data_IF_548504239844
#
_entry.id   IF_548504239844
#
_cell.length_a   1.000
_cell.length_b   1.000
_cell.length_c   1.000
_cell.angle_alpha   90.00
_cell.angle_beta   90.00
_cell.angle_gamma   90.00
#
_symmetry.space_group_name_H-M   'P 1'
#
loop_
_entity.id
_entity.type
_entity.pdbx_description
1 polymer ?
#
# COMPACT_ATOMS: atom_id res chain seq x y z
N UNK A 1 -7.40 1.50 15.46
CA UNK A 1 -8.07 1.10 14.30
C UNK A 1 -7.26 1.88 13.63
N UNK A 2 -6.55 0.76 12.64
CA UNK A 2 -5.39 2.46 11.59
C UNK A 2 -6.28 2.35 10.41
N UNK A 3 -6.45 3.83 10.21
CA UNK A 3 -7.26 4.66 9.15
C UNK A 3 -6.15 4.99 8.15
N UNK A 4 -6.77 5.33 6.89
CA UNK A 4 -5.39 5.54 5.60
C UNK A 4 -4.86 6.75 5.64
N UNK A 5 -5.19 8.03 6.50
CA UNK A 5 -4.11 8.97 7.36
C UNK A 5 -3.16 8.10 7.92
N UNK A 6 -3.30 7.42 9.11
CA UNK A 6 -2.44 7.17 9.71
C UNK A 6 -1.51 6.10 9.54
N UNK A 7 -2.22 5.11 8.62
CA UNK A 7 -1.10 4.24 7.80
C UNK A 7 0.06 5.01 7.09
N UNK A 8 -0.62 6.14 6.11
CA UNK A 8 0.26 6.54 5.48
C UNK A 8 1.43 7.70 5.99
N UNK A 9 0.83 7.99 7.33
CA UNK A 9 1.72 8.39 8.15
C UNK A 9 2.83 7.84 8.72
N UNK A 10 2.49 6.54 9.49
CA UNK A 10 3.25 5.51 10.04
C UNK A 10 4.32 4.94 8.64
N UNK A 11 3.78 4.68 7.12
CA UNK A 11 4.75 4.10 6.38
C UNK A 11 5.98 5.21 5.87
N UNK A 12 5.29 6.88 5.98
CA UNK A 12 6.54 7.52 6.11
C UNK A 12 7.58 7.92 6.54
N UNK A 13 6.80 7.67 8.41
CA UNK A 13 8.02 7.72 9.34
C UNK A 13 8.85 6.41 9.54
N UNK A 14 8.23 5.54 9.14
CA UNK A 14 9.15 3.93 8.09
C UNK A 14 10.51 4.01 7.26
N UNK A 15 10.10 5.25 6.43
CA UNK A 15 10.98 5.83 5.09
C UNK A 15 12.10 6.18 5.83
N UNK A 16 12.00 7.56 6.45
CA UNK A 16 12.58 8.15 7.08
C UNK A 16 13.60 7.65 8.26
N UNK A 17 12.60 6.88 9.32
CA UNK A 17 13.12 6.08 10.23
C UNK A 17 13.96 4.66 10.39
N UNK A 18 13.88 4.02 8.96
CA UNK A 18 14.57 3.42 8.18
C UNK A 18 14.53 2.06 9.43
N UNK A 19 13.50 1.48 10.34
CA UNK A 19 14.03 0.87 11.20
C UNK A 19 14.19 -0.88 10.79
N UNK A 20 14.99 -1.44 11.24
CA UNK A 20 15.76 -3.07 10.97
C UNK A 20 14.76 -3.66 11.00
N UNK A 21 14.73 -4.59 9.81
CA UNK A 21 13.92 -5.60 9.91
C UNK A 21 11.89 -4.57 9.08
N UNK A 22 12.13 -4.13 8.97
CA UNK A 22 10.97 -3.46 9.00
C UNK A 22 10.83 -3.76 7.11
N UNK A 23 9.56 -4.70 7.09
CA UNK A 23 9.11 -5.03 5.45
C UNK A 23 8.53 -3.16 4.61
N UNK A 24 8.31 -2.86 5.28
CA UNK A 24 8.25 -1.48 4.14
C UNK A 24 9.40 -0.76 3.80
N UNK A 25 10.59 -0.89 4.65
CA UNK A 25 11.95 -0.39 4.02
C UNK A 25 12.18 -1.38 3.30
N UNK A 26 12.38 -2.75 3.37
CA UNK A 26 12.76 -3.74 1.93
C UNK A 26 11.78 -3.09 0.89
N UNK A 27 10.30 -3.11 1.09
CA UNK A 27 9.69 -3.01 -0.37
C UNK A 27 9.63 -1.22 -0.94
N UNK A 28 10.10 -1.02 -0.46
CA UNK A 28 10.53 0.93 -1.03
C UNK A 28 12.23 0.33 -1.86
N UNK A 29 12.82 -0.08 -0.64
CA UNK A 29 14.19 -0.57 -1.64
C UNK A 29 14.29 -1.94 -3.12
N UNK A 30 13.49 -2.12 -2.94
CA UNK A 30 12.82 -3.06 -3.92
C UNK A 30 12.26 -2.37 -5.52
N UNK A 31 12.35 -1.35 -5.36
CA UNK A 31 11.95 -0.03 -5.97
C UNK A 31 10.42 -0.12 -6.89
N UNK A 32 10.36 0.68 -7.58
CA UNK A 32 8.86 1.32 -8.44
C UNK A 32 8.49 -0.15 -9.17
N UNK A 33 9.09 -1.18 -9.93
CA UNK A 33 9.11 -1.85 -10.81
C UNK A 33 8.15 -2.80 -9.76
N UNK A 34 9.03 -3.56 -8.65
CA UNK A 34 8.50 -4.25 -7.88
C UNK A 34 6.95 -3.64 -6.91
N UNK A 35 7.17 -2.58 -6.97
CA UNK A 35 6.14 -2.02 -6.33
C UNK A 35 4.94 -1.99 -7.24
N UNK A 36 4.94 -1.66 -8.19
CA UNK A 36 3.87 -1.67 -9.46
C UNK A 36 3.52 -3.47 -9.89
N UNK A 37 4.28 -4.08 -10.00
CA UNK A 37 3.73 -5.59 -9.64
C UNK A 37 2.95 -6.05 -8.85
N UNK A 38 3.18 -5.55 -7.45
CA UNK A 38 2.65 -5.94 -6.14
C UNK A 38 0.97 -5.05 -6.45
N UNK A 39 1.11 -3.80 -6.90
CA UNK A 39 -0.25 -3.59 -7.01
C UNK A 39 -1.09 -4.12 -7.96
N UNK A 40 -0.66 -4.42 -9.52
CA UNK A 40 -0.86 -5.55 -9.76
C UNK A 40 -1.56 -6.54 -9.68
N UNK A 41 -1.10 -7.28 -8.76
CA UNK A 41 -1.23 -8.93 -8.44
C UNK A 41 -1.94 -8.39 -6.97
N UNK A 42 -2.42 -7.53 -6.52
CA UNK A 42 -3.47 -7.25 -5.25
C UNK A 42 -4.87 -6.68 -5.82
N UNK A 43 -4.78 -6.20 -7.11
CA UNK A 43 -5.97 -5.59 -7.93
C UNK A 43 -6.42 -7.06 -8.47
N UNK A 44 -5.75 -8.09 -9.23
CA UNK A 44 -6.37 -9.32 -9.57
C UNK A 44 -6.85 -9.79 -8.22
N UNK A 45 -6.45 -10.03 -7.31
CA UNK A 45 -6.57 -10.45 -5.77
C UNK A 45 -8.21 -9.86 -5.76
N UNK A 46 -8.01 -8.85 -5.65
CA UNK A 46 -9.75 -8.40 -5.31
C UNK A 46 -10.66 -8.42 -5.99
N UNK A 47 -10.13 -8.52 -6.92
CA UNK A 47 -11.39 -8.64 -8.24
C UNK A 47 -11.99 -10.32 -7.97
N UNK A 48 -11.20 -11.20 -7.59
CA UNK A 48 -11.16 -12.64 -7.56
C UNK A 48 -11.97 -12.70 -6.17
N UNK A 49 -11.73 -11.77 -4.90
CA UNK A 49 -12.41 -12.02 -4.28
C UNK A 49 -14.01 -11.31 -3.83
N UNK A 50 -13.86 -10.40 -4.44
CA UNK A 50 -15.04 -10.31 -4.97
C UNK A 50 -15.89 -10.92 -5.27
N UNK A 51 -15.73 -11.66 -6.64
CA UNK A 51 -16.22 -12.46 -7.44
C UNK A 51 -16.54 -14.08 -6.57
N UNK A 52 -15.73 -14.36 -5.72
CA UNK A 52 -16.07 -15.78 -5.38
C UNK A 52 -15.88 -16.52 -4.00
N UNK A 53 -15.08 -15.15 -3.14
CA UNK A 53 -14.90 -15.20 -1.51
C UNK A 53 -15.90 -14.22 -0.23
N UNK A 54 -15.33 -14.13 0.75
CA UNK A 54 -16.16 -13.32 2.23
C UNK A 54 -16.10 -12.12 1.95
N UNK A 55 -16.77 -11.43 2.44
CA UNK A 55 -16.39 -9.81 2.86
C UNK A 55 -15.21 -9.70 3.68
N UNK A 56 -14.85 -10.73 4.48
CA UNK A 56 -13.70 -10.73 5.08
C UNK A 56 -12.09 -11.09 4.48
N UNK A 57 -12.39 -11.85 3.25
CA UNK A 57 -11.68 -12.29 2.55
C UNK A 57 -11.14 -10.76 2.02
N UNK A 58 -12.12 -10.49 0.88
CA UNK A 58 -12.14 -9.40 0.18
C UNK A 58 -11.54 -7.30 0.81
N UNK A 59 -12.04 -7.89 2.16
CA UNK A 59 -11.35 -6.62 3.18
C UNK A 59 -10.21 -6.55 3.59
N UNK A 60 -9.27 -7.92 3.27
CA UNK A 60 -7.60 -7.99 3.64
C UNK A 60 -7.04 -7.68 2.18
N UNK A 61 -8.07 -7.96 1.34
CA UNK A 61 -6.74 -8.04 -0.05
C UNK A 61 -7.51 -6.49 -0.65
N UNK A 62 -8.30 -6.10 0.10
CA UNK A 62 -8.23 -4.20 -0.13
C UNK A 62 -7.46 -3.77 0.70
N UNK A 63 -7.14 -4.47 1.94
CA UNK A 63 -6.42 -3.60 2.85
C UNK A 63 -4.66 -3.78 2.15
N UNK A 64 -4.33 -5.29 1.74
CA UNK A 64 -3.04 -4.98 1.03
C UNK A 64 -3.38 -3.94 -0.11
N UNK A 65 -4.24 -4.16 -0.99
CA UNK A 65 -3.95 -3.00 -1.77
C UNK A 65 -3.70 -1.43 -2.05
N UNK A 66 -4.19 -1.10 -0.36
CA UNK A 66 -4.66 0.03 0.05
C UNK A 66 -2.64 0.19 0.67
N UNK A 67 -2.24 -0.74 1.09
CA UNK A 67 -0.73 -0.76 1.43
C UNK A 67 -0.02 -0.64 0.37
N UNK A 68 0.17 -0.68 -0.53
CA UNK A 68 0.98 -1.28 -1.87
C UNK A 68 0.80 0.13 -2.64
N UNK A 69 -0.18 0.59 -2.57
CA UNK A 69 -0.66 1.77 -3.13
C UNK A 69 0.16 2.82 -2.20
N UNK A 70 -0.11 3.34 -1.23
CA UNK A 70 0.91 4.06 -0.08
C UNK A 70 2.58 3.91 -0.20
N UNK A 71 2.35 2.61 -0.34
CA UNK A 71 4.36 1.91 -0.21
C UNK A 71 4.58 2.57 -1.24
N UNK A 72 4.03 2.90 -2.88
CA UNK A 72 4.68 3.43 -4.01
C UNK A 72 4.74 4.69 -3.99
N UNK A 73 3.29 5.74 -3.50
CA UNK A 73 3.07 6.96 -3.23
C UNK A 73 4.46 7.43 -2.53
N UNK A 74 4.76 7.00 -1.16
CA UNK A 74 6.06 7.31 -0.53
C UNK A 74 7.27 7.08 -1.27
N UNK A 75 7.36 5.76 -2.18
CA UNK A 75 8.66 5.69 -2.70
C UNK A 75 8.78 6.42 -3.96
N UNK A 76 7.84 7.62 -4.56
CA UNK A 76 7.81 8.15 -5.53
C UNK A 76 7.53 9.74 -4.40
N UNK A 77 7.57 10.01 -3.54
CA UNK A 77 7.69 11.44 -2.85
C UNK A 77 6.51 12.09 -3.28
N UNK A 78 5.42 11.36 -3.40
CA UNK A 78 3.56 11.89 -3.12
C UNK A 78 3.38 11.85 -2.22
N UNK A 79 2.31 12.92 -1.80
CA UNK A 79 1.62 13.30 -0.40
C UNK A 79 0.48 12.84 -0.59
N UNK A 80 -0.58 12.61 0.48
CA UNK A 80 -1.81 12.46 0.59
C UNK A 80 -2.80 13.46 -0.31
N UNK A 81 -2.32 15.00 -0.38
CA UNK A 81 -2.77 15.86 -0.85
C UNK A 81 -2.90 16.02 -2.46
N UNK A 82 -1.42 14.99 -2.88
CA UNK A 82 -1.49 15.19 -4.36
C UNK A 82 -2.49 14.27 -4.77
N UNK A 83 -2.61 13.25 -4.16
CA UNK A 83 -3.85 12.35 -4.66
C UNK A 83 -5.11 12.91 -4.35
N UNK A 84 -5.50 13.05 -3.05
CA UNK A 84 -6.83 14.12 -3.29
C UNK A 84 -7.34 14.63 -3.52
N UNK A 85 -6.37 15.99 -4.60
CA UNK A 85 -7.22 16.93 -5.16
C UNK A 85 -7.67 16.54 -7.06
N UNK A 86 -7.27 15.30 -7.04
CA UNK A 86 -7.98 14.52 -7.69
C UNK A 86 -9.26 14.27 -7.50
N UNK A 87 -9.53 13.68 -6.56
CA UNK A 87 -10.96 12.98 -5.67
C UNK A 87 -12.56 14.18 -5.82
#
# INVERSE_FOLDING_TARGET
MKNFESLFAELTDRAATRPEGSGTVAALDAGVHQQGKKILEEAGEVWIAAEHETDEALAEEISQLLYWIQVLMVGKNLSLEDVYRHL
#
